data_IF_520200228433
#
_entry.id   IF_520200228433
#
_cell.length_a   1.000
_cell.length_b   1.000
_cell.length_c   1.000
_cell.angle_alpha   90.00
_cell.angle_beta   90.00
_cell.angle_gamma   90.00
#
_symmetry.space_group_name_H-M   'P 1'
#
loop_
_entity.id
_entity.type
_entity.pdbx_description
1 polymer ?
#
# COMPACT_ATOMS: atom_id res chain seq x y z
N UNK A 1 11.45 -13.57 -9.17
CA UNK A 1 10.22 -12.78 -10.37
C UNK A 1 9.14 -13.55 -9.92
N UNK A 2 8.14 -12.59 -10.16
CA UNK A 2 6.34 -13.30 -10.49
C UNK A 2 6.26 -13.50 -11.17
N UNK A 3 5.87 -14.38 -11.94
CA UNK A 3 5.19 -14.86 -13.23
C UNK A 3 3.74 -15.23 -13.29
N UNK A 4 2.87 -14.62 -14.29
CA UNK A 4 1.60 -15.09 -14.30
C UNK A 4 1.47 -15.16 -15.78
N UNK A 5 0.56 -16.32 -16.29
CA UNK A 5 -0.16 -16.64 -17.20
C UNK A 5 -1.72 -17.42 -17.12
N UNK A 6 -2.40 -16.85 -17.80
CA UNK A 6 -3.97 -17.17 -18.25
C UNK A 6 -3.63 -18.57 -18.82
N UNK A 7 -2.36 -19.05 -19.26
CA UNK A 7 -1.85 -20.91 -19.80
C UNK A 7 -0.71 -21.69 -19.08
N UNK A 8 -0.90 -22.19 -18.48
CA UNK A 8 0.09 -22.66 -17.71
C UNK A 8 1.28 -23.30 -18.43
N UNK A 9 0.58 -23.79 -19.79
CA UNK A 9 2.43 -24.06 -20.97
C UNK A 9 3.43 -22.89 -21.11
N UNK A 10 2.54 -21.69 -21.40
CA UNK A 10 3.42 -20.46 -21.24
C UNK A 10 4.19 -20.04 -20.65
N UNK A 11 4.04 -20.02 -18.51
CA UNK A 11 4.68 -20.31 -17.76
C UNK A 11 5.81 -21.18 -18.22
N UNK A 12 5.61 -22.56 -18.64
CA UNK A 12 7.01 -23.20 -18.40
C UNK A 12 8.12 -23.31 -19.32
N UNK A 13 7.35 -22.55 -20.47
CA UNK A 13 8.11 -22.06 -21.75
C UNK A 13 9.05 -21.03 -21.62
N UNK A 14 8.61 -19.92 -20.61
CA UNK A 14 9.22 -18.98 -20.08
C UNK A 14 10.44 -19.57 -19.20
N UNK A 15 9.88 -20.22 -18.29
CA UNK A 15 10.74 -20.43 -17.27
C UNK A 15 11.81 -21.65 -17.81
N UNK A 16 12.04 -22.36 -18.85
CA UNK A 16 12.37 -23.32 -19.89
C UNK A 16 13.78 -22.33 -20.23
N UNK A 17 12.84 -20.83 -21.51
CA UNK A 17 13.51 -20.21 -21.86
C UNK A 17 15.29 -18.95 -20.82
N UNK A 18 14.16 -18.70 -19.59
CA UNK A 18 15.02 -18.11 -19.04
C UNK A 18 16.13 -19.04 -18.12
N UNK A 19 15.98 -20.17 -18.01
CA UNK A 19 16.95 -21.05 -17.38
C UNK A 19 17.86 -21.76 -18.29
N UNK A 20 18.30 -21.03 -19.73
CA UNK A 20 18.85 -21.11 -20.61
C UNK A 20 19.99 -19.94 -20.12
N UNK A 21 19.15 -18.93 -19.53
CA UNK A 21 20.26 -17.67 -19.58
C UNK A 21 20.72 -17.56 -18.23
N UNK A 22 20.18 -17.85 -17.82
CA UNK A 22 20.39 -17.45 -16.02
C UNK A 22 20.23 -18.75 -14.61
N UNK A 23 20.57 -18.84 -13.77
CA UNK A 23 20.36 -19.71 -13.47
C UNK A 23 19.02 -19.75 -12.31
N UNK A 24 17.58 -20.46 -12.92
CA UNK A 24 16.48 -19.99 -12.16
C UNK A 24 16.06 -21.43 -11.36
N UNK A 25 15.80 -20.76 -9.77
CA UNK A 25 15.05 -22.09 -9.60
C UNK A 25 13.73 -21.46 -9.36
N UNK A 26 12.63 -22.45 -10.10
CA UNK A 26 11.70 -22.38 -9.56
C UNK A 26 10.73 -22.58 -8.02
N UNK A 27 10.10 -21.70 -7.52
CA UNK A 27 9.50 -22.05 -6.15
C UNK A 27 8.05 -22.83 -5.65
N UNK A 28 7.29 -22.90 -7.22
CA UNK A 28 6.47 -23.29 -7.71
C UNK A 28 5.40 -22.75 -7.10
N UNK A 29 4.20 -22.59 -6.21
CA UNK A 29 3.14 -21.70 -6.35
C UNK A 29 3.79 -20.48 -5.06
N UNK A 30 3.00 -19.55 -5.79
CA UNK A 30 3.40 -18.27 -4.93
C UNK A 30 3.09 -17.82 -3.47
N UNK A 31 3.55 -18.45 -2.47
CA UNK A 31 3.04 -18.60 -1.62
C UNK A 31 3.84 -16.62 -0.62
N UNK A 32 4.77 -16.67 -0.70
CA UNK A 32 5.90 -15.75 -0.06
C UNK A 32 6.97 -14.85 -1.02
N UNK A 33 6.56 -13.77 -1.26
CA UNK A 33 7.27 -12.63 -2.37
C UNK A 33 7.47 -11.45 -1.55
N UNK A 34 8.59 -10.96 -1.06
CA UNK A 34 9.03 -9.87 -0.88
C UNK A 34 8.46 -9.06 0.74
N UNK A 35 7.83 -9.99 1.48
CA UNK A 35 7.16 -10.03 2.71
C UNK A 35 5.63 -9.70 2.12
N UNK A 36 5.39 -9.83 1.06
CA UNK A 36 3.41 -10.45 0.67
C UNK A 36 3.52 -12.02 1.15
N UNK A 37 2.89 -12.47 2.04
CA UNK A 37 2.20 -13.80 1.88
C UNK A 37 0.96 -13.77 1.02
N UNK A 38 0.73 -15.09 0.34
CA UNK A 38 -0.46 -15.22 -0.31
C UNK A 38 -0.94 -16.58 0.11
N UNK A 39 -2.12 -16.13 0.25
CA UNK A 39 -3.46 -17.47 1.10
C UNK A 39 -3.93 -17.86 -0.16
N UNK A 40 -4.03 -18.62 -1.03
CA UNK A 40 -5.38 -19.44 -1.77
C UNK A 40 -6.48 -19.89 -0.74
N UNK A 41 -7.62 -19.09 -1.30
CA UNK A 41 -8.87 -20.24 -1.05
C UNK A 41 -9.50 -20.47 -1.88
N UNK A 42 -10.44 -21.46 -1.70
CA UNK A 42 -11.74 -21.62 -2.77
C UNK A 42 -12.26 -20.75 -3.34
N UNK A 43 -12.39 -19.41 -2.94
CA UNK A 43 -13.35 -18.71 -3.69
C UNK A 43 -12.09 -17.57 -4.25
N UNK A 44 -11.23 -17.68 -4.00
CA UNK A 44 -10.41 -16.32 -4.35
C UNK A 44 -8.52 -16.61 -3.30
N UNK A 45 -8.11 -15.03 -3.28
CA UNK A 45 -6.83 -15.10 -2.65
C UNK A 45 -6.57 -14.18 -1.72
N UNK A 46 -5.64 -14.36 -0.50
CA UNK A 46 -5.54 -13.69 0.49
C UNK A 46 -4.39 -12.92 0.32
N UNK A 47 -3.85 -11.88 0.42
CA UNK A 47 -2.47 -10.78 0.53
C UNK A 47 -2.68 -10.09 1.76
N UNK A 48 -1.57 -11.07 2.50
CA UNK A 48 -1.47 -10.22 4.14
C UNK A 48 0.80 -10.10 4.16
N UNK A 49 1.01 -9.52 5.25
CA UNK A 49 2.15 -9.13 5.55
C UNK A 49 2.22 -9.80 6.84
N UNK A 50 1.65 -10.79 7.79
CA UNK A 50 1.71 -11.23 8.61
C UNK A 50 2.77 -11.31 9.18
N UNK A 51 3.92 -11.93 8.45
CA UNK A 51 5.70 -12.41 9.22
C UNK A 51 6.14 -11.07 8.98
N UNK A 52 6.22 -10.03 7.82
CA UNK A 52 6.40 -8.68 7.43
C UNK A 52 6.51 -7.95 9.08
N UNK A 53 4.76 -7.70 9.45
CA UNK A 53 4.67 -7.11 10.65
C UNK A 53 5.09 -7.35 11.91
N UNK A 54 5.31 -9.43 11.95
CA UNK A 54 5.94 -9.49 13.77
C UNK A 54 7.93 -9.30 12.85
N UNK A 55 8.54 -9.28 11.77
CA UNK A 55 9.51 -8.97 11.95
C UNK A 55 9.69 -7.47 12.29
N UNK A 56 8.96 -6.90 11.74
CA UNK A 56 8.92 -5.46 11.93
C UNK A 56 8.65 -4.74 13.76
N UNK A 57 7.73 -5.53 13.99
CA UNK A 57 7.75 -5.12 15.61
C UNK A 57 8.83 -6.11 16.26
N UNK A 58 9.50 -7.06 16.03
CA UNK A 58 10.79 -7.38 16.52
C UNK A 58 11.82 -6.73 16.29
N UNK A 59 12.05 -6.45 15.41
CA UNK A 59 13.19 -5.48 14.98
C UNK A 59 12.78 -3.96 15.44
N UNK A 60 11.69 -3.57 15.83
CA UNK A 60 11.38 -2.24 16.52
C UNK A 60 11.70 -2.10 18.34
N UNK A 61 12.43 -3.53 18.83
CA UNK A 61 12.89 -3.43 19.72
C UNK A 61 12.17 -3.61 20.98
N UNK A 62 10.90 -3.85 21.05
CA UNK A 62 10.17 -3.64 22.11
C UNK A 62 9.75 -4.88 22.88
N UNK A 63 10.40 -5.78 22.44
CA UNK A 63 10.54 -7.42 23.19
C UNK A 63 11.75 -7.31 24.69
N UNK A 64 13.16 -6.44 24.66
CA UNK A 64 13.82 -7.04 25.33
C UNK A 64 14.78 -5.70 25.01
N UNK A 65 14.53 -4.46 25.37
CA UNK A 65 15.34 -3.34 25.58
C UNK A 65 16.51 -3.37 26.79
N UNK A 66 17.65 -3.52 26.60
CA UNK A 66 18.81 -3.39 27.35
C UNK A 66 19.37 -1.98 27.42
N UNK A 67 19.82 -1.14 28.90
CA UNK A 67 20.18 0.36 28.67
C UNK A 67 21.54 0.19 27.96
N UNK A 68 21.23 2.20 27.05
CA UNK A 68 22.73 2.10 26.14
C UNK A 68 22.96 3.65 26.94
N UNK A 69 24.01 4.01 26.64
CA UNK A 69 24.47 4.86 27.33
C UNK A 69 24.47 6.40 26.03
N UNK A 70 23.82 6.01 24.83
CA UNK A 70 23.89 7.18 23.69
C UNK A 70 22.22 7.46 23.59
N UNK A 71 22.23 8.53 23.59
CA UNK A 71 20.08 9.08 24.02
C UNK A 71 19.57 8.73 22.39
N UNK A 72 20.62 8.72 21.11
CA UNK A 72 19.28 8.15 19.92
C UNK A 72 20.64 7.09 19.09
N UNK A 73 20.03 6.52 18.47
CA UNK A 73 20.43 5.83 17.01
C UNK A 73 19.61 6.46 16.23
N UNK A 74 19.58 7.51 15.22
CA UNK A 74 18.95 7.82 13.96
C UNK A 74 18.45 7.09 13.14
N UNK A 75 19.15 6.24 12.99
CA UNK A 75 19.19 4.76 11.86
C UNK A 75 17.90 4.24 12.14
N UNK A 76 17.59 3.58 13.10
CA UNK A 76 16.47 2.77 13.84
C UNK A 76 15.22 3.48 13.64
N UNK A 77 15.00 4.66 13.96
CA UNK A 77 13.67 5.23 13.31
C UNK A 77 13.24 5.21 12.24
N UNK A 78 14.05 5.71 11.30
CA UNK A 78 14.02 5.67 9.94
C UNK A 78 14.01 4.25 9.20
N UNK A 79 14.52 3.53 10.06
CA UNK A 79 14.23 1.93 9.34
C UNK A 79 12.63 1.76 9.78
N UNK A 80 12.24 1.68 10.87
CA UNK A 80 11.19 1.64 11.12
C UNK A 80 10.00 1.90 10.22
N UNK A 81 10.33 3.91 10.01
CA UNK A 81 9.17 4.08 9.47
C UNK A 81 9.29 3.81 8.02
N UNK A 82 10.03 3.87 7.39
CA UNK A 82 10.72 3.17 5.89
C UNK A 82 9.75 1.80 5.91
N UNK A 83 10.26 1.04 6.69
CA UNK A 83 8.77 -0.71 7.22
C UNK A 83 7.63 -0.49 7.45
N UNK A 84 7.40 0.76 7.62
CA UNK A 84 5.68 1.52 7.82
C UNK A 84 5.24 1.64 6.39
N UNK A 85 6.05 2.19 5.57
CA UNK A 85 5.60 2.73 4.15
C UNK A 85 5.67 1.88 3.58
N UNK A 86 6.45 0.59 3.28
CA UNK A 86 6.46 -0.38 2.86
C UNK A 86 4.78 -1.07 3.50
N UNK A 87 4.76 -1.53 4.32
CA UNK A 87 3.17 -1.95 4.29
C UNK A 87 1.98 -1.50 4.51
N UNK A 88 2.16 -0.34 3.98
CA UNK A 88 0.92 0.64 3.32
C UNK A 88 0.68 0.16 2.05
N UNK A 89 1.51 -1.16 1.53
CA UNK A 89 1.06 -1.60 0.08
C UNK A 89 0.00 -2.72 0.55
N UNK A 90 -0.15 -3.23 2.00
CA UNK A 90 -1.70 -4.19 2.02
C UNK A 90 -2.09 -4.10 3.32
N UNK A 91 -2.06 -2.64 3.92
CA UNK A 91 -3.07 -2.02 4.95
C UNK A 91 -3.23 -0.66 4.58
N UNK A 92 -4.09 -0.46 3.90
CA UNK A 92 -4.65 1.02 3.64
C UNK A 92 -5.05 1.79 4.94
N UNK A 93 -6.05 1.14 5.68
CA UNK A 93 -5.61 1.59 7.03
C UNK A 93 -4.83 2.65 7.51
N UNK A 94 -3.55 2.16 7.05
CA UNK A 94 -2.99 2.97 8.36
C UNK A 94 -1.67 3.64 7.47
N UNK A 95 -2.17 4.18 6.24
CA UNK A 95 -1.90 4.68 4.64
C UNK A 95 -1.41 6.22 5.22
N UNK A 96 -2.89 6.97 5.74
CA UNK A 96 -2.66 8.52 6.24
C UNK A 96 -1.92 8.55 7.64
N UNK A 97 -1.71 7.70 8.62
CA UNK A 97 -0.70 7.71 9.95
C UNK A 97 0.50 7.66 9.29
N UNK A 98 0.81 6.60 8.83
CA UNK A 98 2.59 6.25 7.62
C UNK A 98 2.65 7.53 7.30
N UNK A 99 1.91 8.00 6.09
CA UNK A 99 2.07 9.50 5.50
C UNK A 99 2.34 10.68 6.39
N UNK A 100 1.84 10.81 7.53
CA UNK A 100 1.70 11.94 8.55
C UNK A 100 3.10 11.40 9.35
N UNK A 101 3.86 10.42 9.42
CA UNK A 101 4.87 10.70 10.39
C UNK A 101 6.17 10.24 9.49
N UNK A 102 5.91 9.90 8.46
CA UNK A 102 7.23 10.14 7.15
C UNK A 102 7.02 11.80 6.85
N UNK A 103 6.58 12.70 6.88
CA UNK A 103 6.61 14.03 6.68
C UNK A 103 7.66 14.65 7.76
N UNK A 104 7.72 13.76 9.03
CA UNK A 104 8.82 14.40 10.10
C UNK A 104 10.10 13.75 10.25
N UNK A 105 10.65 12.60 9.19
CA UNK A 105 11.76 11.65 8.92
C UNK A 105 13.08 12.65 9.25
N UNK A 106 12.99 13.77 8.64
CA UNK A 106 13.94 14.84 8.42
C UNK A 106 14.45 15.28 9.92
N UNK A 107 13.34 15.83 11.03
CA UNK A 107 13.77 15.85 12.13
C UNK A 107 12.67 15.29 12.81
N UNK A 108 12.96 13.91 13.06
CA UNK A 108 11.96 13.47 14.24
C UNK A 108 12.03 13.45 15.90
N UNK A 109 10.72 13.71 16.33
CA UNK A 109 10.76 14.27 17.54
C UNK A 109 10.07 13.34 18.46
N UNK A 110 10.17 13.70 19.88
CA UNK A 110 9.66 12.70 20.84
C UNK A 110 8.02 12.72 20.74
N UNK A 111 7.46 13.46 19.73
CA UNK A 111 6.01 13.26 19.46
C UNK A 111 5.58 12.11 19.21
N UNK A 112 6.37 12.32 17.62
CA UNK A 112 6.37 11.40 16.41
C UNK A 112 6.65 10.13 16.38
N UNK A 113 8.04 9.89 17.84
CA UNK A 113 7.89 8.55 17.76
C UNK A 113 7.27 7.55 18.45
N UNK A 114 6.37 8.78 19.23
CA UNK A 114 5.00 7.83 20.02
C UNK A 114 3.80 7.94 18.93
N UNK A 115 3.82 8.65 18.19
CA UNK A 115 2.86 8.20 17.17
C UNK A 115 3.39 6.94 16.39
N UNK A 116 4.36 6.80 16.00
CA UNK A 116 5.12 5.80 15.44
C UNK A 116 5.02 4.26 16.48
N UNK A 117 5.02 4.30 17.61
CA UNK A 117 4.98 3.53 18.59
C UNK A 117 2.86 2.75 18.20
N UNK A 118 2.19 4.13 18.48
CA UNK A 118 0.89 3.83 17.88
C UNK A 118 0.63 2.95 16.56
N UNK A 119 1.14 3.35 16.13
CA UNK A 119 1.11 2.36 14.15
C UNK A 119 1.07 1.05 15.16
N UNK A 120 2.99 0.75 15.31
CA UNK A 120 3.16 -0.50 15.74
C UNK A 120 1.92 -1.46 16.60
N UNK A 121 1.46 -0.61 17.52
CA UNK A 121 0.50 -1.33 18.89
C UNK A 121 -0.56 -1.60 17.73
N UNK A 122 -1.24 -0.87 16.91
CA UNK A 122 -2.49 -0.84 16.50
C UNK A 122 -1.94 -2.36 15.52
N UNK A 123 -1.20 -2.36 14.40
CA UNK A 123 -0.62 -3.58 13.42
C UNK A 123 -0.22 -4.43 14.85
N UNK A 124 -0.08 -4.71 15.62
CA UNK A 124 -0.28 -5.74 16.22
C UNK A 124 -1.71 -6.37 16.96
N UNK A 125 -2.82 -5.70 17.10
CA UNK A 125 -3.65 -6.19 17.03
C UNK A 125 -4.48 -6.32 15.62
N UNK A 126 -3.95 -5.88 14.74
CA UNK A 126 -4.15 -6.08 12.86
C UNK A 126 -3.64 -7.43 12.54
N UNK A 127 -2.61 -8.03 13.10
CA UNK A 127 -1.86 -9.13 12.36
C UNK A 127 -2.33 -10.15 11.20
N UNK A 128 -3.84 -10.27 11.16
CA UNK A 128 -4.29 -10.89 10.44
C UNK A 128 -5.62 -10.11 8.94
N UNK A 129 -5.12 -8.73 9.31
CA UNK A 129 -5.66 -8.16 8.52
C UNK A 129 -4.97 -8.21 6.73
N UNK A 130 -5.20 -7.76 6.11
CA UNK A 130 -5.02 -8.18 4.55
C UNK A 130 -6.41 -8.12 3.61
N UNK A 131 -5.93 -7.84 2.31
CA UNK A 131 -6.54 -7.85 0.97
C UNK A 131 -7.08 -9.00 0.65
N UNK A 132 -8.59 -9.15 0.45
CA UNK A 132 -9.35 -10.34 -0.17
C UNK A 132 -9.79 -10.41 -1.63
N UNK A 133 -9.15 -10.62 -2.30
CA UNK A 133 -9.47 -11.00 -3.83
C UNK A 133 -10.44 -12.37 -4.06
N UNK A 134 -11.49 -12.10 -4.63
CA UNK A 134 -12.45 -12.99 -4.68
C UNK A 134 -12.37 -13.05 -6.52
N UNK A 135 -13.02 -14.34 -7.01
CA UNK A 135 -13.42 -14.27 -8.64
C UNK A 135 -14.73 -13.28 -8.74
N UNK A 136 -14.46 -12.32 -9.34
CA UNK A 136 -15.77 -11.63 -9.92
C UNK A 136 -16.13 -11.83 -11.51
N UNK A 137 -17.16 -11.95 -11.71
CA UNK A 137 -17.66 -11.67 -13.62
C UNK A 137 -18.26 -10.07 -13.87
N UNK A 138 -18.09 -8.87 -12.77
CA UNK A 138 -18.26 -8.17 -12.86
C UNK A 138 -16.54 -7.25 -12.61
N UNK A 139 -16.12 -6.64 -13.61
CA UNK A 139 -14.91 -5.98 -13.56
C UNK A 139 -15.63 -4.47 -14.19
N UNK A 140 -16.23 -3.77 -12.67
CA UNK A 140 -16.42 -2.16 -12.91
C UNK A 140 -15.19 -1.52 -12.27
N UNK A 141 -14.80 -0.47 -12.57
CA UNK A 141 -13.59 0.39 -12.08
C UNK A 141 -14.25 1.84 -11.25
N UNK A 142 -14.33 1.76 -9.94
CA UNK A 142 -15.05 2.86 -9.15
C UNK A 142 -14.00 3.29 -8.28
N UNK A 143 -13.77 4.60 -8.31
CA UNK A 143 -13.05 5.48 -7.40
C UNK A 143 -13.47 6.27 -6.28
N UNK A 144 -13.22 6.32 -5.31
CA UNK A 144 -13.24 7.52 -4.19
C UNK A 144 -12.59 8.14 -4.08
N UNK A 145 -12.83 9.41 -3.35
CA UNK A 145 -12.26 10.56 -2.89
C UNK A 145 -12.02 11.21 -1.71
N UNK A 146 -11.01 11.72 -1.19
CA UNK A 146 -11.50 12.40 0.62
C UNK A 146 -10.69 13.04 0.04
N UNK A 147 -10.97 14.17 1.14
CA UNK A 147 -9.85 15.41 1.38
C UNK A 147 -9.98 15.91 2.52
N UNK A 148 -8.96 16.11 3.71
CA UNK A 148 -8.87 16.79 4.71
C UNK A 148 -8.38 18.22 4.68
N UNK A 149 -9.44 19.49 4.42
CA UNK A 149 -8.67 20.64 3.99
C UNK A 149 -8.17 20.99 5.24
N UNK A 150 -7.24 21.76 4.76
CA UNK A 150 -6.37 22.92 6.05
C UNK A 150 -5.66 21.96 7.15
N UNK A 151 -6.60 20.30 6.76
CA UNK A 151 -6.23 18.85 8.11
C UNK A 151 -4.17 19.41 8.78
N UNK A 152 -3.68 19.97 8.17
CA UNK A 152 -2.40 20.19 8.43
C UNK A 152 -2.15 21.68 9.38
N UNK A 153 -2.20 21.74 10.58
CA UNK A 153 -2.04 23.01 11.09
C UNK A 153 -0.56 24.18 10.84
N UNK A 154 0.35 23.02 10.36
CA UNK A 154 1.75 23.61 10.32
C UNK A 154 1.86 24.06 9.46
N UNK A 155 1.58 23.66 8.40
CA UNK A 155 1.92 24.13 6.62
C UNK A 155 0.42 24.63 5.97
N UNK A 156 -1.00 24.48 6.80
CA UNK A 156 -2.62 24.26 5.91
C UNK A 156 -2.95 23.85 4.68
N UNK A 157 -1.50 22.61 4.61
CA UNK A 157 -1.87 21.90 3.42
C UNK A 157 -2.84 21.12 3.48
N UNK A 158 -3.91 20.85 2.68
CA UNK A 158 -4.82 19.35 2.37
C UNK A 158 -4.47 18.16 2.01
N UNK A 159 -4.75 17.27 2.96
CA UNK A 159 -4.50 15.77 2.69
C UNK A 159 -5.53 15.03 1.59
N UNK A 160 -5.25 15.19 0.62
CA UNK A 160 -6.35 14.26 -0.36
C UNK A 160 -5.76 12.86 -0.19
N UNK A 161 -6.66 12.00 -0.40
CA UNK A 161 -7.01 10.41 -0.35
C UNK A 161 -7.86 10.02 -1.51
N UNK A 162 -7.68 8.32 -2.01
CA UNK A 162 -8.25 7.95 -3.12
C UNK A 162 -7.85 6.47 -2.63
N UNK A 163 -9.26 5.72 -2.97
CA UNK A 163 -9.38 4.51 -3.06
C UNK A 163 -10.06 4.32 -4.58
N UNK A 164 -9.53 2.93 -5.11
CA UNK A 164 -9.87 2.55 -6.48
C UNK A 164 -10.45 1.30 -6.21
N UNK A 165 -11.60 0.58 -6.39
CA UNK A 165 -11.72 -0.63 -7.04
C UNK A 165 -12.42 -0.98 -7.80
N UNK A 166 -11.82 -2.63 -8.41
CA UNK A 166 -12.32 -3.07 -9.38
C UNK A 166 -12.75 -4.04 -8.80
N UNK A 167 -14.37 -3.70 -9.07
CA UNK A 167 -15.47 -4.93 -8.86
C UNK A 167 -15.55 -4.37 -7.25
N UNK A 168 -15.71 -5.13 -6.59
CA UNK A 168 -15.62 -5.12 -4.92
C UNK A 168 -13.91 -5.52 -4.01
N UNK A 169 -12.97 -5.33 -5.17
CA UNK A 169 -11.20 -5.25 -4.23
C UNK A 169 -11.00 -3.84 -4.53
N UNK A 170 -10.34 -3.38 -3.57
CA UNK A 170 -9.57 -2.43 -3.51
C UNK A 170 -7.68 -3.28 -4.42
N UNK A 171 -7.95 -1.68 -5.55
CA UNK A 171 -6.74 -2.48 -6.33
C UNK A 171 -5.85 -1.12 -6.02
N UNK A 172 -5.98 -0.12 -5.90
CA UNK A 172 -5.15 1.52 -5.87
C UNK A 172 -5.51 1.81 -4.53
N UNK A 173 -4.55 2.36 -3.85
CA UNK A 173 -5.26 3.55 -2.63
C UNK A 173 -3.80 4.63 -2.67
N UNK A 174 -4.28 5.98 -1.83
CA UNK A 174 -2.89 6.75 -1.88
C UNK A 174 -3.68 7.92 -0.48
N UNK A 175 -2.79 7.92 0.42
CA UNK A 175 -3.26 9.24 1.25
C UNK A 175 -1.90 10.51 1.60
N UNK A 176 -1.75 11.50 0.27
CA UNK A 176 -1.28 12.07 0.72
C UNK A 176 -1.59 13.53 0.67
N UNK A 177 -0.18 13.66 1.12
CA UNK A 177 -0.34 15.56 1.09
C UNK A 177 -0.37 16.31 0.13
N UNK A 178 -1.22 17.52 -0.28
CA UNK A 178 -1.28 18.47 -1.57
C UNK A 178 0.33 19.35 -1.79
N UNK A 179 0.58 19.59 -2.63
CA UNK A 179 1.65 20.47 -2.73
C UNK A 179 1.80 21.21 -2.52
N UNK A 180 0.69 21.95 -2.79
CA UNK A 180 -0.10 23.65 -2.98
C UNK A 180 -0.84 23.62 -1.62
N UNK A 181 -1.12 25.06 -1.32
CA UNK A 181 -2.24 25.25 -0.30
C UNK A 181 -3.15 25.33 -1.04
N UNK A 182 -4.42 25.10 -0.25
CA UNK A 182 -5.80 25.21 -1.16
C UNK A 182 -6.38 25.95 -0.44
N UNK A 183 -6.61 27.44 -1.09
CA UNK A 183 -7.67 28.74 -0.83
C UNK A 183 -9.19 28.57 -0.41
N UNK A 184 -9.31 27.35 -0.58
CA UNK A 184 -11.04 27.30 -0.47
C UNK A 184 -10.86 25.18 -0.24
N UNK A 185 -11.82 24.90 0.29
CA UNK A 185 -12.52 23.11 0.31
C UNK A 185 -12.54 22.66 -1.07
N UNK A 186 -13.11 23.58 -2.19
CA UNK A 186 -13.64 23.30 -3.47
C UNK A 186 -12.59 23.12 -3.93
N UNK A 187 -11.75 23.55 -3.97
CA UNK A 187 -9.77 23.99 -4.48
C UNK A 187 -9.41 22.46 -4.17
N UNK A 188 -9.51 22.59 -2.75
CA UNK A 188 -8.75 21.10 -2.71
C UNK A 188 -9.53 19.56 -3.10
N UNK A 189 -10.87 19.58 -2.87
CA UNK A 189 -11.49 18.74 -3.74
C UNK A 189 -11.33 18.57 -5.02
N UNK A 190 -11.14 19.71 -6.04
CA UNK A 190 -10.85 19.31 -7.27
C UNK A 190 -9.42 19.09 -7.40
N UNK A 191 -8.55 19.17 -6.46
CA UNK A 191 -6.93 18.86 -6.87
C UNK A 191 -6.70 17.52 -6.68
N UNK A 192 -7.63 16.77 -5.65
CA UNK A 192 -8.07 15.47 -4.99
C UNK A 192 -8.23 14.81 -6.57
N UNK A 193 -9.33 15.20 -7.09
CA UNK A 193 -10.41 14.69 -8.10
C UNK A 193 -9.41 14.46 -9.57
N UNK A 194 -8.86 15.29 -9.73
CA UNK A 194 -7.51 15.63 -10.83
C UNK A 194 -6.40 14.18 -10.68
N UNK A 195 -6.48 14.11 -9.01
CA UNK A 195 -5.27 12.98 -8.74
C UNK A 195 -5.59 11.82 -9.11
N UNK A 196 -6.91 11.53 -8.32
CA UNK A 196 -7.45 10.46 -8.19
C UNK A 196 -8.45 9.77 -10.20
N UNK A 197 -8.47 10.97 -11.00
CA UNK A 197 -9.03 10.68 -12.18
C UNK A 197 -7.88 10.18 -13.01
N UNK A 198 -6.52 11.00 -13.06
CA UNK A 198 -5.17 10.07 -13.51
C UNK A 198 -5.19 8.95 -13.00
N UNK A 199 -4.97 8.54 -11.60
CA UNK A 199 -4.73 7.16 -11.89
C UNK A 199 -5.55 6.11 -12.13
N UNK A 200 -6.75 6.71 -12.61
CA UNK A 200 -8.63 5.99 -12.79
C UNK A 200 -7.99 5.99 -14.48
N UNK A 201 -7.49 7.01 -15.31
CA UNK A 201 -7.05 6.80 -16.72
C UNK A 201 -5.70 5.63 -16.95
N UNK A 202 -4.77 5.85 -16.00
CA UNK A 202 -3.74 4.98 -15.98
C UNK A 202 -4.40 3.58 -15.81
N UNK A 203 -4.58 3.05 -14.86
CA UNK A 203 -5.61 1.80 -14.76
C UNK A 203 -6.80 1.22 -15.81
N UNK A 204 -6.97 2.25 -16.16
CA UNK A 204 -7.84 1.60 -17.60
C UNK A 204 -7.22 1.38 -18.91
N UNK A 205 -5.88 2.32 -18.94
CA UNK A 205 -5.24 2.08 -19.85
C UNK A 205 -4.52 0.75 -19.59
N UNK A 206 -3.72 0.44 -18.44
CA UNK A 206 -3.17 -0.76 -18.29
C UNK A 206 -4.16 -2.03 -18.26
N UNK A 207 -5.34 -1.56 -18.01
CA UNK A 207 -6.51 -3.42 -18.26
C UNK A 207 -6.45 -2.87 -19.32
N UNK A 208 -6.33 -2.41 -20.41
CA UNK A 208 -6.71 -1.92 -22.05
C UNK A 208 -5.58 -2.72 -22.57
N UNK A 209 -4.62 -2.78 -22.11
CA UNK A 209 -3.44 -3.60 -22.85
C UNK A 209 -3.19 -4.61 -22.19
N UNK A 210 -3.89 -5.29 -20.70
CA UNK A 210 -3.66 -6.19 -20.41
C UNK A 210 -5.52 -7.36 -20.62
N UNK A 211 -5.97 -6.70 -21.77
CA UNK A 211 -7.04 -7.36 -23.11
C UNK A 211 -8.33 -7.24 -22.12
N UNK A 212 -8.51 -6.60 -21.43
CA UNK A 212 -9.73 -6.20 -20.38
C UNK A 212 -10.30 -4.90 -21.28
N UNK A 213 -11.92 -4.95 -21.97
CA UNK A 213 -12.04 -4.00 -22.11
C UNK A 213 -13.76 -3.26 -20.95
N UNK A 214 -13.28 -2.32 -20.64
CA UNK A 214 -14.40 -1.24 -20.30
C UNK A 214 -15.99 -0.76 -20.92
N UNK A 215 -16.37 -0.88 -20.62
CA UNK A 215 -17.84 -0.24 -21.77
C UNK A 215 -18.41 1.27 -21.12
N UNK A 216 -17.88 1.54 -19.88
CA UNK A 216 -18.50 3.22 -19.00
C UNK A 216 -17.50 3.02 -17.70
N UNK A 217 -16.41 3.49 -17.37
CA UNK A 217 -15.85 4.01 -16.23
C UNK A 217 -16.83 4.93 -15.66
N UNK A 218 -17.24 4.02 -14.55
CA UNK A 218 -18.24 5.00 -13.35
C UNK A 218 -17.78 5.50 -12.35
N UNK A 219 -17.64 6.99 -12.60
CA UNK A 219 -17.11 8.13 -11.56
C UNK A 219 -18.25 7.76 -10.43
N UNK A 220 -17.83 7.28 -9.01
CA UNK A 220 -18.87 7.83 -8.08
C UNK A 220 -18.49 8.84 -6.73
N UNK A 221 -18.70 10.05 -7.26
CA UNK A 221 -18.18 10.88 -5.80
C UNK A 221 -18.99 10.41 -5.06
N UNK A 222 -18.46 9.98 -3.88
CA UNK A 222 -18.98 10.40 -2.02
C UNK A 222 -18.01 11.43 -1.67
#
# INVERSE_FOLDING_TARGET
MVITSSQPCAINSLISDLATVFPVKDLSTLFYFLGLEVDYTDTGLFLSQRKYIKDLLARSNMLLAKAIASPMAASLKLSVVGGLQYLSLTSPDIAYAVNKVCQFMHCPKLPHWTAVKRILKYLKGTLNFGLSFKKSSKLNLQAYTDVDWAGCLDDRRSTGGFCIFLGHHLISWSSKKQKTVARSNTEAEYKSLASTAAELIWLQTLLRELGIFFATATYSLV
#
